data_IF_479871080480
#
_entry.id   IF_479871080480
#
_cell.length_a   1.000
_cell.length_b   1.000
_cell.length_c   1.000
_cell.angle_alpha   90.00
_cell.angle_beta   90.00
_cell.angle_gamma   90.00
#
_symmetry.space_group_name_H-M   'P 1'
#
loop_
_entity.id
_entity.type
_entity.pdbx_description
1 polymer ?
#
# COMPACT_ATOMS: atom_id res chain seq x y z
N UNK A 1 -7.43 31.07 -47.07
CA UNK A 1 -7.86 31.92 -46.21
C UNK A 1 -8.15 33.62 -46.95
N UNK A 2 -7.06 34.37 -47.63
CA UNK A 2 -7.07 35.30 -48.55
C UNK A 2 -8.34 35.03 -49.71
N UNK A 3 -8.50 34.40 -50.40
CA UNK A 3 -9.53 34.20 -51.21
C UNK A 3 -11.19 34.45 -50.49
N UNK A 4 -11.38 33.72 -49.32
CA UNK A 4 -12.81 34.21 -49.05
C UNK A 4 -12.88 35.07 -48.17
N UNK A 5 -12.06 36.12 -48.14
CA UNK A 5 -12.00 37.61 -47.39
C UNK A 5 -12.16 38.12 -48.82
N UNK A 6 -11.22 38.33 -49.52
CA UNK A 6 -11.84 38.72 -51.17
C UNK A 6 -13.04 38.56 -51.55
N UNK A 7 -13.95 37.16 -51.79
CA UNK A 7 -15.04 37.08 -51.80
C UNK A 7 -16.30 37.49 -51.02
N UNK A 8 -15.95 37.76 -49.88
CA UNK A 8 -16.95 38.23 -48.62
C UNK A 8 -16.94 39.75 -48.86
N UNK A 9 -16.25 40.59 -48.99
CA UNK A 9 -16.11 41.77 -49.10
C UNK A 9 -16.88 41.87 -50.66
N UNK A 10 -16.50 41.56 -51.53
CA UNK A 10 -17.36 41.86 -52.70
C UNK A 10 -19.10 41.54 -52.70
N UNK A 11 -18.83 40.59 -51.82
CA UNK A 11 -20.67 40.10 -51.20
C UNK A 11 -21.71 41.03 -50.63
N UNK A 12 -20.51 41.76 -49.77
CA UNK A 12 -21.10 42.96 -48.72
C UNK A 12 -21.14 43.74 -49.82
N UNK A 13 -19.94 44.55 -51.05
CA UNK A 13 -20.31 45.81 -51.42
C UNK A 13 -21.21 45.73 -52.17
N UNK A 14 -21.67 44.67 -52.56
CA UNK A 14 -22.89 44.41 -53.39
C UNK A 14 -24.19 43.95 -52.87
N UNK A 15 -23.93 43.73 -51.93
CA UNK A 15 -25.48 43.83 -50.84
C UNK A 15 -25.46 45.64 -50.15
N UNK A 16 -24.95 46.52 -49.91
CA UNK A 16 -24.49 47.90 -49.82
C UNK A 16 -25.31 48.50 -50.64
N UNK A 17 -24.87 48.44 -51.96
CA UNK A 17 -24.94 48.92 -53.43
C UNK A 17 -26.67 48.93 -53.42
N UNK A 18 -27.13 47.53 -53.20
CA UNK A 18 -28.93 47.64 -53.13
C UNK A 18 -29.13 48.26 -52.27
N UNK A 19 -28.85 47.78 -50.87
CA UNK A 19 -29.90 48.60 -49.79
C UNK A 19 -29.68 50.23 -49.29
N UNK A 20 -28.42 50.65 -49.84
CA UNK A 20 -28.02 51.82 -49.37
C UNK A 20 -27.98 52.67 -50.95
N UNK A 21 -28.58 52.83 -51.82
CA UNK A 21 -27.91 53.86 -52.92
C UNK A 21 -27.86 54.97 -52.75
N UNK A 22 -26.79 55.89 -53.66
CA UNK A 22 -26.42 56.96 -53.04
C UNK A 22 -25.64 57.58 -52.48
N UNK A 23 -25.10 56.43 -51.46
CA UNK A 23 -23.73 56.94 -50.66
C UNK A 23 -22.39 57.44 -51.28
N UNK A 24 -22.15 58.59 -50.65
CA UNK A 24 -20.56 59.15 -51.07
C UNK A 24 -19.63 57.88 -51.14
N UNK A 25 -18.62 58.22 -51.78
CA UNK A 25 -17.75 56.74 -51.81
C UNK A 25 -17.18 56.70 -50.15
N UNK A 26 -16.63 57.54 -49.30
CA UNK A 26 -16.10 57.62 -47.94
C UNK A 26 -16.99 57.07 -47.36
N UNK A 27 -18.13 57.22 -47.21
CA UNK A 27 -19.29 56.89 -46.63
C UNK A 27 -19.08 55.01 -46.27
N UNK A 28 -19.82 55.11 -48.16
CA UNK A 28 -19.52 52.80 -48.63
C UNK A 28 -18.77 52.94 -48.11
N UNK A 29 -17.18 53.31 -48.00
CA UNK A 29 -16.37 52.44 -47.58
C UNK A 29 -16.21 52.46 -45.90
N UNK A 30 -16.85 52.84 -45.27
CA UNK A 30 -16.95 52.89 -43.90
C UNK A 30 -18.19 51.79 -43.84
N UNK A 31 -19.19 52.22 -43.94
CA UNK A 31 -20.04 50.60 -44.39
C UNK A 31 -19.63 49.06 -44.75
N UNK A 32 -18.49 49.65 -45.49
CA UNK A 32 -17.89 47.99 -45.71
C UNK A 32 -17.50 47.05 -44.88
N UNK A 33 -16.35 48.77 -44.09
CA UNK A 33 -15.57 48.25 -43.25
C UNK A 33 -16.12 47.78 -42.11
N UNK A 34 -17.03 48.67 -41.27
CA UNK A 34 -17.81 47.93 -40.29
C UNK A 34 -18.92 47.01 -40.31
N UNK A 35 -19.40 46.60 -41.61
CA UNK A 35 -20.14 45.04 -42.22
C UNK A 35 -19.44 43.73 -41.91
N UNK A 36 -18.02 44.07 -42.54
CA UNK A 36 -16.78 43.41 -42.33
C UNK A 36 -16.53 42.75 -41.07
N UNK A 37 -16.28 44.11 -40.16
CA UNK A 37 -16.25 43.83 -38.57
C UNK A 37 -17.22 43.01 -37.91
N UNK A 38 -18.62 43.27 -38.28
CA UNK A 38 -19.55 42.47 -37.83
C UNK A 38 -19.38 41.24 -38.19
N UNK A 39 -19.21 40.58 -39.28
CA UNK A 39 -19.36 39.60 -40.06
C UNK A 39 -17.89 38.83 -39.21
N UNK A 40 -16.67 39.60 -39.12
CA UNK A 40 -15.48 38.76 -38.59
C UNK A 40 -15.86 38.55 -37.11
N UNK A 41 -16.53 39.50 -36.12
CA UNK A 41 -17.04 38.46 -34.99
C UNK A 41 -17.75 37.64 -34.94
N UNK A 42 -18.60 37.70 -35.55
CA UNK A 42 -19.45 36.53 -35.78
C UNK A 42 -18.89 35.08 -36.46
N UNK A 43 -17.96 35.04 -37.07
CA UNK A 43 -17.47 34.01 -37.59
C UNK A 43 -16.46 33.97 -36.59
N UNK A 44 -15.92 34.25 -35.48
CA UNK A 44 -14.91 34.27 -34.67
C UNK A 44 -15.71 33.35 -33.63
N UNK A 45 -16.90 33.94 -33.05
CA UNK A 45 -17.97 33.73 -32.12
C UNK A 45 -18.09 31.97 -32.78
N UNK A 46 -18.84 32.02 -34.28
CA UNK A 46 -19.44 30.48 -34.27
C UNK A 46 -17.92 29.61 -34.11
N UNK A 47 -16.54 29.92 -34.59
CA UNK A 47 -15.68 29.22 -34.39
C UNK A 47 -15.06 29.10 -33.05
N UNK A 48 -15.27 29.93 -32.11
CA UNK A 48 -15.45 29.66 -30.42
C UNK A 48 -16.48 28.28 -30.19
N UNK A 49 -17.69 28.73 -30.27
CA UNK A 49 -19.05 27.68 -30.42
C UNK A 49 -18.32 26.24 -30.44
N UNK A 50 -18.02 26.31 -32.04
CA UNK A 50 -18.07 25.05 -32.56
C UNK A 50 -16.41 24.20 -31.70
N UNK A 51 -15.40 24.90 -31.52
CA UNK A 51 -14.56 24.75 -30.76
C UNK A 51 -15.06 24.29 -29.12
N UNK A 52 -15.83 24.88 -28.82
CA UNK A 52 -15.78 24.32 -27.49
C UNK A 52 -16.88 23.50 -27.51
N UNK A 53 -18.00 23.29 -27.87
CA UNK A 53 -18.42 21.83 -28.31
C UNK A 53 -17.81 20.68 -28.46
N UNK A 54 -16.91 21.34 -29.39
CA UNK A 54 -15.99 19.42 -29.68
C UNK A 54 -15.17 19.63 -28.50
N UNK A 55 -14.57 20.20 -27.99
CA UNK A 55 -13.73 20.07 -26.84
C UNK A 55 -15.07 19.35 -25.56
N UNK A 56 -15.65 19.69 -25.67
CA UNK A 56 -16.82 18.81 -24.27
C UNK A 56 -17.29 17.66 -24.97
N UNK A 57 -17.38 16.89 -26.16
CA UNK A 57 -17.59 15.99 -26.91
C UNK A 57 -16.77 15.38 -26.50
N UNK A 58 -15.00 15.45 -26.91
CA UNK A 58 -13.90 15.12 -26.63
C UNK A 58 -13.87 14.38 -25.34
N UNK A 59 -14.28 15.34 -24.46
CA UNK A 59 -14.01 14.74 -22.52
C UNK A 59 -14.82 14.12 -22.45
N UNK A 60 -16.06 14.36 -22.77
CA UNK A 60 -17.27 13.22 -22.85
C UNK A 60 -16.87 12.32 -23.24
N UNK A 61 -16.63 11.79 -24.29
CA UNK A 61 -16.11 10.47 -25.14
C UNK A 61 -15.00 9.81 -24.32
N UNK A 62 -14.01 10.78 -23.91
CA UNK A 62 -12.61 10.59 -23.16
C UNK A 62 -12.80 9.84 -21.61
N UNK A 63 -13.58 10.39 -20.87
CA UNK A 63 -14.74 10.13 -19.64
C UNK A 63 -15.54 9.26 -19.86
N UNK A 64 -16.44 8.84 -20.71
CA UNK A 64 -16.87 7.65 -20.90
C UNK A 64 -15.98 5.97 -21.25
N UNK A 65 -15.11 6.23 -22.01
CA UNK A 65 -13.99 5.58 -22.25
C UNK A 65 -13.47 5.14 -20.63
N UNK A 66 -13.09 5.92 -20.00
CA UNK A 66 -12.48 5.55 -18.50
C UNK A 66 -13.59 5.32 -17.90
N UNK A 67 -15.02 4.89 -17.67
CA UNK A 67 -15.87 4.69 -16.78
C UNK A 67 -15.96 3.28 -17.70
N UNK A 68 -15.97 2.56 -18.75
CA UNK A 68 -16.06 1.29 -19.34
C UNK A 68 -14.81 0.71 -18.95
N UNK A 69 -13.28 1.44 -18.81
CA UNK A 69 -11.80 0.86 -18.15
C UNK A 69 -12.36 0.58 -17.30
N UNK A 70 -12.65 1.53 -16.35
CA UNK A 70 -12.75 1.11 -14.57
C UNK A 70 -14.07 -0.21 -14.64
N UNK A 71 -15.20 -0.16 -15.21
CA UNK A 71 -16.29 -1.34 -15.00
C UNK A 71 -15.18 -2.66 -15.67
N UNK A 72 -14.36 -2.74 -16.50
CA UNK A 72 -14.05 -4.08 -16.84
C UNK A 72 -12.72 -4.26 -15.80
N UNK A 73 -12.15 -3.60 -15.72
CA UNK A 73 -10.96 -3.75 -14.52
C UNK A 73 -11.51 -4.17 -13.17
N UNK A 74 -12.86 -3.45 -13.58
CA UNK A 74 -13.94 -4.28 -11.45
C UNK A 74 -14.06 -5.48 -11.95
N UNK A 75 -14.78 -5.66 -13.13
CA UNK A 75 -15.57 -7.20 -13.50
C UNK A 75 -13.94 -7.91 -13.26
N UNK A 76 -12.84 -7.80 -13.76
CA UNK A 76 -11.93 -8.52 -13.75
C UNK A 76 -11.28 -8.83 -12.81
N UNK A 77 -11.38 -7.86 -11.72
CA UNK A 77 -11.04 -7.91 -10.25
C UNK A 77 -11.69 -9.09 -9.93
N UNK A 78 -13.11 -8.95 -9.47
CA UNK A 78 -14.28 -9.57 -9.01
C UNK A 78 -14.08 -11.37 -9.23
N UNK A 79 -14.19 -10.98 -10.85
CA UNK A 79 -13.60 -12.45 -11.65
C UNK A 79 -12.56 -13.48 -11.34
N UNK A 80 -11.83 -12.77 -10.84
CA UNK A 80 -9.95 -13.39 -10.35
C UNK A 80 -10.50 -14.21 -9.55
N UNK A 81 -9.74 -15.71 -10.16
CA UNK A 81 -9.34 -16.72 -9.52
C UNK A 81 -8.40 -16.61 -7.88
N UNK A 82 -9.31 -17.47 -7.17
CA UNK A 82 -8.53 -17.51 -5.96
C UNK A 82 -6.54 -17.92 -6.49
N UNK A 83 -6.16 -17.47 -6.05
CA UNK A 83 -5.12 -17.37 -5.79
C UNK A 83 -4.21 -18.28 -5.19
N UNK A 84 -4.85 -18.96 -4.02
CA UNK A 84 -4.63 -20.27 -3.03
C UNK A 84 -5.21 -21.79 -3.67
N UNK A 85 -6.34 -21.45 -4.28
CA UNK A 85 -6.97 -23.04 -4.56
C UNK A 85 -7.13 -22.76 -5.67
N UNK A 86 -7.60 -21.77 -6.58
CA UNK A 86 -7.69 -21.53 -8.23
C UNK A 86 -9.63 -21.78 -8.12
N UNK A 87 -10.47 -21.47 -7.13
CA UNK A 87 -11.57 -21.01 -7.15
C UNK A 87 -11.71 -19.86 -8.06
N UNK A 88 -12.77 -19.85 -8.91
CA UNK A 88 -13.11 -19.23 -10.13
C UNK A 88 -14.13 -17.85 -9.03
N UNK A 89 -14.14 -16.77 -9.64
CA UNK A 89 -14.67 -15.52 -9.07
C UNK A 89 -14.69 -15.16 -7.42
N UNK A 90 -13.22 -15.61 -6.94
CA UNK A 90 -13.15 -15.39 -5.67
C UNK A 90 -12.20 -14.20 -5.27
N UNK A 91 -12.31 -13.24 -6.59
CA UNK A 91 -11.55 -11.58 -6.61
C UNK A 91 -10.43 -11.58 -6.20
N UNK A 92 -9.36 -12.71 -6.39
CA UNK A 92 -8.46 -12.79 -5.63
C UNK A 92 -8.01 -13.81 -4.63
N UNK A 93 -8.46 -13.96 -3.83
CA UNK A 93 -8.54 -14.42 -2.30
C UNK A 93 -9.61 -15.15 -2.13
N UNK A 94 -10.06 -16.50 -2.06
CA UNK A 94 -11.12 -16.78 -1.44
C UNK A 94 -10.80 -16.79 0.51
N UNK A 95 -12.28 -16.82 1.21
CA UNK A 95 -11.99 -16.76 2.46
C UNK A 95 -11.25 -17.60 3.06
N UNK A 96 -11.37 -18.97 3.07
CA UNK A 96 -10.61 -19.95 3.15
C UNK A 96 -8.86 -19.78 3.13
N UNK A 97 -8.62 -19.28 1.98
CA UNK A 97 -7.20 -19.12 1.59
C UNK A 97 -6.58 -17.98 2.08
N UNK A 98 -7.49 -16.73 2.56
CA UNK A 98 -7.33 -15.77 3.37
C UNK A 98 -7.08 -16.33 4.70
N UNK A 99 -7.86 -16.61 5.21
CA UNK A 99 -7.92 -17.29 6.43
C UNK A 99 -6.38 -18.23 7.10
N UNK A 100 -6.48 -19.11 5.73
CA UNK A 100 -5.00 -19.93 5.96
C UNK A 100 -3.59 -18.73 6.08
N UNK A 101 -3.53 -18.10 4.70
CA UNK A 101 -2.71 -17.24 4.79
C UNK A 101 -2.38 -15.74 6.24
N UNK A 102 -3.07 -15.69 6.69
CA UNK A 102 -3.16 -14.79 7.82
C UNK A 102 -2.92 -15.68 8.59
N UNK A 103 -3.44 -17.04 8.67
CA UNK A 103 -2.58 -18.17 9.97
C UNK A 103 -0.94 -18.03 9.86
N UNK A 104 -0.66 -18.64 8.83
CA UNK A 104 0.83 -18.52 8.33
C UNK A 104 1.68 -16.98 9.00
N UNK A 105 0.72 -16.27 8.60
CA UNK A 105 1.70 -14.65 8.72
C UNK A 105 1.68 -14.79 10.53
N UNK A 106 0.64 -15.12 11.56
CA UNK A 106 0.53 -14.99 12.36
C UNK A 106 1.34 -15.62 13.56
N UNK A 107 1.48 -17.23 12.77
CA UNK A 107 2.26 -17.97 12.78
C UNK A 107 4.48 -17.36 13.03
N UNK A 108 4.19 -17.16 11.78
CA UNK A 108 5.45 -16.10 11.83
C UNK A 108 5.77 -15.14 12.38
N UNK A 109 4.64 -14.25 12.56
CA UNK A 109 4.93 -13.47 13.51
C UNK A 109 5.41 -13.85 15.58
N UNK A 110 4.58 -14.81 15.67
CA UNK A 110 4.77 -15.65 16.93
C UNK A 110 5.94 -16.45 17.22
N UNK A 111 6.35 -16.84 15.96
CA UNK A 111 7.37 -17.01 15.63
C UNK A 111 9.11 -16.16 16.08
N UNK A 112 9.05 -15.16 15.19
CA UNK A 112 9.75 -14.01 15.78
C UNK A 112 9.64 -13.54 16.89
N UNK A 113 8.69 -13.38 17.66
CA UNK A 113 8.65 -12.62 19.01
C UNK A 113 9.18 -14.15 20.05
N UNK A 114 9.23 -15.03 19.46
CA UNK A 114 9.58 -16.57 20.36
C UNK A 114 10.96 -16.32 20.49
N UNK A 115 11.44 -16.07 18.96
CA UNK A 115 13.33 -16.28 18.54
C UNK A 115 13.90 -14.73 18.99
N UNK A 116 13.24 -13.57 19.29
CA UNK A 116 13.70 -11.92 19.48
C UNK A 116 13.88 -12.08 21.08
N UNK A 117 12.89 -12.99 21.90
CA UNK A 117 13.16 -12.90 23.35
C UNK A 117 14.30 -13.80 23.64
N UNK A 118 14.75 -14.46 22.69
CA UNK A 118 16.00 -16.04 23.32
C UNK A 118 16.97 -16.24 22.66
N UNK A 119 16.97 -15.56 21.24
CA UNK A 119 17.87 -15.94 20.49
C UNK A 119 18.72 -14.71 20.89
N UNK A 120 20.33 -14.99 20.98
CA UNK A 120 21.45 -14.17 20.71
C UNK A 120 21.41 -13.84 19.30
N UNK A 121 21.49 -12.25 18.44
CA UNK A 121 20.94 -11.95 17.09
C UNK A 121 22.28 -12.03 16.79
N UNK A 122 23.34 -11.78 17.24
CA UNK A 122 25.12 -11.86 16.49
C UNK A 122 24.99 -13.40 15.88
N UNK A 123 24.47 -14.54 16.45
CA UNK A 123 24.82 -15.58 15.71
C UNK A 123 23.33 -16.13 15.07
N UNK A 124 23.47 -16.04 14.02
CA UNK A 124 22.76 -16.53 12.97
C UNK A 124 22.29 -17.93 13.07
N UNK A 125 23.73 -18.92 13.03
CA UNK A 125 23.25 -20.12 13.54
C UNK A 125 21.99 -20.26 14.69
N UNK A 126 22.03 -19.84 15.72
CA UNK A 126 21.77 -19.86 16.74
C UNK A 126 19.67 -20.12 16.18
N UNK A 127 20.05 -18.35 15.80
CA UNK A 127 18.70 -18.34 15.12
C UNK A 127 17.65 -18.63 14.11
N UNK A 128 18.25 -19.78 13.82
CA UNK A 128 18.21 -20.69 12.30
C UNK A 128 17.72 -21.86 13.19
N UNK A 129 18.77 -22.61 14.92
CA UNK A 129 18.26 -23.71 15.23
C UNK A 129 17.23 -23.08 16.10
N UNK A 130 16.58 -22.05 16.36
CA UNK A 130 15.27 -22.07 17.30
C UNK A 130 14.50 -21.79 16.26
N UNK A 131 14.00 -21.32 15.28
CA UNK A 131 13.47 -20.65 14.16
C UNK A 131 12.40 -21.85 13.74
N UNK A 132 13.17 -23.20 13.19
CA UNK A 132 12.17 -24.16 12.69
C UNK A 132 11.66 -24.99 13.78
N UNK A 133 12.45 -25.56 14.88
CA UNK A 133 11.33 -26.10 15.56
C UNK A 133 10.18 -25.02 16.97
N UNK A 134 10.88 -24.03 16.86
CA UNK A 134 9.66 -23.00 17.05
C UNK A 134 7.97 -23.36 16.50
N UNK A 135 8.76 -22.93 15.18
CA UNK A 135 7.61 -22.98 13.82
C UNK A 135 7.05 -23.96 13.93
N UNK A 136 7.70 -25.90 14.03
CA UNK A 136 7.10 -26.35 14.12
C UNK A 136 5.51 -26.62 15.57
N UNK A 137 6.61 -26.09 16.54
CA UNK A 137 5.90 -26.32 17.83
C UNK A 137 4.49 -25.69 17.62
N UNK A 138 4.23 -24.57 17.41
CA UNK A 138 3.40 -23.43 17.00
C UNK A 138 2.26 -23.75 16.52
N UNK A 139 3.18 -24.54 15.16
CA UNK A 139 1.80 -25.60 14.45
C UNK A 139 1.07 -26.30 14.92
N UNK A 140 2.10 -27.31 15.42
CA UNK A 140 1.24 -28.19 16.07
C UNK A 140 0.17 -28.05 17.85
N UNK A 141 0.84 -27.01 18.65
CA UNK A 141 -0.19 -26.25 19.36
C UNK A 141 -1.31 -26.06 18.40
N UNK A 142 -1.45 -25.13 17.45
CA UNK A 142 -2.57 -24.53 16.55
C UNK A 142 -3.52 -26.11 16.20
N UNK A 143 -3.02 -26.89 15.45
CA UNK A 143 -3.94 -28.21 15.50
C UNK A 143 -4.49 -28.94 16.20
N UNK A 144 -3.82 -28.97 17.32
CA UNK A 144 -4.47 -29.47 18.69
C UNK A 144 -5.31 -28.72 18.96
N UNK A 145 -5.27 -27.70 19.34
CA UNK A 145 -6.39 -26.89 19.89
C UNK A 145 -7.76 -26.67 19.15
N UNK A 146 -7.35 -26.54 17.17
CA UNK A 146 -8.50 -26.46 16.62
C UNK A 146 -9.08 -28.15 16.84
N UNK A 147 -8.24 -29.30 16.34
CA UNK A 147 -8.82 -30.54 16.69
C UNK A 147 -9.93 -30.56 18.09
N UNK A 148 -9.30 -30.32 18.90
CA UNK A 148 -10.08 -30.34 20.12
C UNK A 148 -11.36 -29.28 19.87
N UNK A 149 -12.07 -28.42 19.27
CA UNK A 149 -12.60 -27.97 18.78
C UNK A 149 -13.55 -28.34 18.07
N UNK A 150 -13.16 -29.15 17.27
CA UNK A 150 -13.74 -29.03 15.69
C UNK A 150 -15.31 -30.17 16.00
N UNK A 151 -16.17 -29.38 15.23
CA UNK A 151 -16.78 -30.60 14.84
C UNK A 151 -17.22 -30.26 13.33
N UNK A 152 -17.30 -28.92 12.49
CA UNK A 152 -17.28 -28.71 10.83
C UNK A 152 -16.10 -28.26 10.85
N UNK A 153 -15.68 -28.56 9.40
CA UNK A 153 -14.23 -28.32 8.86
C UNK A 153 -14.55 -27.37 8.31
N UNK A 154 -15.65 -26.73 7.64
CA UNK A 154 -16.09 -25.16 6.98
C UNK A 154 -15.38 -23.97 7.76
N UNK A 155 -15.38 -24.16 9.51
CA UNK A 155 -15.21 -23.33 10.19
C UNK A 155 -13.57 -23.77 10.61
N UNK A 156 -12.77 -24.49 10.06
CA UNK A 156 -11.70 -24.67 10.80
C UNK A 156 -10.45 -23.81 10.19
N UNK A 157 -10.33 -23.18 9.25
CA UNK A 157 -9.16 -22.11 8.34
C UNK A 157 -9.54 -20.98 9.52
N UNK A 158 -10.94 -20.72 9.96
CA UNK A 158 -11.14 -19.60 10.92
C UNK A 158 -10.67 -19.58 11.97
N UNK A 159 -11.20 -20.96 12.73
CA UNK A 159 -10.77 -21.18 14.49
C UNK A 159 -9.21 -21.48 14.09
N UNK A 160 -8.33 -21.60 13.29
CA UNK A 160 -7.19 -21.67 13.19
C UNK A 160 -6.57 -20.21 13.37
N UNK A 161 -6.85 -19.53 12.64
CA UNK A 161 -6.55 -17.89 12.44
C UNK A 161 -6.56 -17.60 13.93
N UNK A 162 -7.69 -17.62 14.78
CA UNK A 162 -8.00 -16.59 15.98
C UNK A 162 -7.32 -17.62 17.29
N UNK A 163 -6.99 -19.42 16.79
CA UNK A 163 -6.02 -19.52 17.83
C UNK A 163 -4.76 -19.25 17.65
N UNK A 164 -4.10 -18.78 16.33
CA UNK A 164 -2.93 -18.30 16.21
C UNK A 164 -2.56 -17.30 16.62
N UNK A 165 -4.15 -15.81 16.42
CA UNK A 165 -3.53 -14.53 17.16
C UNK A 165 -3.32 -14.87 18.65
N UNK A 166 -4.49 -15.89 19.15
CA UNK A 166 -4.19 -15.84 20.65
C UNK A 166 -3.02 -16.24 20.81
N UNK A 167 -1.77 -17.21 20.15
CA UNK A 167 -0.44 -18.02 20.76
C UNK A 167 0.22 -16.76 20.26
N UNK A 168 0.13 -15.79 18.98
CA UNK A 168 1.01 -14.51 19.03
C UNK A 168 0.79 -13.63 20.00
N UNK A 169 -0.32 -13.33 20.74
CA UNK A 169 -0.47 -12.51 21.85
C UNK A 169 -0.73 -12.84 22.85
N UNK A 170 0.03 -14.47 23.35
CA UNK A 170 0.57 -14.93 24.28
C UNK A 170 1.79 -15.06 24.34
N UNK A 171 2.65 -15.33 23.51
CA UNK A 171 4.01 -14.97 22.59
C UNK A 171 5.20 -13.71 22.84
N UNK A 172 3.75 -12.71 22.64
CA UNK A 172 4.23 -11.09 22.59
C UNK A 172 4.06 -10.82 24.27
N UNK A 173 3.32 -11.21 25.32
CA UNK A 173 3.41 -11.27 26.58
C UNK A 173 4.23 -11.93 27.20
N UNK A 174 4.55 -13.10 26.90
CA UNK A 174 5.79 -13.71 27.12
C UNK A 174 7.31 -13.17 27.10
N UNK A 175 7.17 -12.55 25.83
CA UNK A 175 8.79 -11.95 25.55
C UNK A 175 8.96 -10.96 26.38
N UNK A 176 7.90 -9.82 26.13
CA UNK A 176 8.17 -8.58 27.13
C UNK A 176 8.26 -9.15 28.63
N UNK A 177 7.78 -10.22 29.62
CA UNK A 177 8.31 -10.28 30.71
C UNK A 177 9.62 -11.10 30.79
N UNK A 178 9.61 -11.58 29.84
CA UNK A 178 11.41 -11.94 29.88
C UNK A 178 12.30 -10.59 29.67
N UNK A 179 11.76 -10.03 28.94
CA UNK A 179 12.90 -8.47 28.94
C UNK A 179 12.81 -7.55 29.96
N UNK A 180 11.92 -7.73 30.55
CA UNK A 180 11.37 -6.71 32.04
C UNK A 180 12.61 -7.48 33.00
N UNK A 181 13.08 -8.96 32.84
CA UNK A 181 14.24 -9.36 33.16
C UNK A 181 15.49 -9.37 33.04
N UNK A 182 15.80 -8.02 31.94
CA UNK A 182 17.02 -7.73 31.04
C UNK A 182 17.71 -6.68 32.36
N UNK A 183 18.99 -6.93 32.07
CA UNK A 183 19.98 -5.53 32.67
C UNK A 183 19.35 -3.78 32.16
N UNK A 184 18.88 -3.80 31.38
CA UNK A 184 18.48 -2.33 30.87
C UNK A 184 16.98 -2.32 31.16
N UNK A 185 16.36 -2.89 31.23
CA UNK A 185 15.41 -2.80 31.78
C UNK A 185 14.76 -2.41 33.00
N UNK A 186 15.62 -3.10 34.05
CA UNK A 186 15.90 -3.19 35.60
C UNK A 186 16.99 -1.59 35.82
N UNK A 187 17.55 -1.44 35.12
CA UNK A 187 18.39 -0.45 35.19
C UNK A 187 17.66 1.15 34.95
N UNK A 188 16.48 0.82 34.20
CA UNK A 188 15.35 1.83 33.70
C UNK A 188 14.87 1.89 34.85
N UNK A 189 14.31 0.97 35.82
CA UNK A 189 13.01 0.71 36.86
C UNK A 189 13.75 1.35 38.17
N UNK A 190 15.17 0.93 38.13
CA UNK A 190 15.43 1.84 39.43
C UNK A 190 15.69 2.91 39.10
N UNK A 191 16.29 3.81 38.05
CA UNK A 191 16.36 4.92 37.87
C UNK A 191 15.09 5.80 37.63
N UNK A 192 13.94 4.98 37.49
CA UNK A 192 12.28 5.89 37.75
C UNK A 192 11.48 5.78 39.05
N UNK A 193 12.23 4.49 40.07
CA UNK A 193 11.93 4.61 41.10
C UNK A 193 12.71 5.74 41.91
N UNK A 194 14.04 5.83 41.62
CA UNK A 194 15.23 6.96 42.40
C UNK A 194 14.11 8.59 42.03
N UNK A 195 14.27 8.65 40.82
CA UNK A 195 13.31 9.51 40.46
C UNK A 195 12.50 10.10 41.03
N UNK A 196 11.62 9.36 41.36
CA UNK A 196 10.31 9.24 41.62
C UNK A 196 10.11 9.93 42.94
N UNK A 197 10.80 9.30 44.16
CA UNK A 197 11.30 9.40 45.58
C UNK A 197 12.09 10.87 45.80
N UNK A 198 12.78 10.76 44.77
CA UNK A 198 13.32 12.78 44.99
C UNK A 198 12.48 13.12 44.53
N UNK A 199 11.10 13.09 44.26
CA UNK A 199 10.22 13.86 43.94
C UNK A 199 9.31 14.09 45.01
N UNK A 200 9.17 12.62 45.74
CA UNK A 200 7.60 12.54 46.80
C UNK A 200 8.63 11.29 47.54
N UNK A 201 9.28 11.52 48.46
CA UNK A 201 10.10 11.12 49.15
C UNK A 201 9.37 9.67 50.25
N UNK A 202 7.97 9.89 50.19
CA UNK A 202 6.82 9.15 51.45
C UNK A 202 5.80 8.11 50.31
N UNK A 203 6.19 8.50 49.18
CA UNK A 203 5.07 8.13 48.19
C UNK A 203 5.66 6.53 47.34
N UNK A 204 5.99 5.96 48.50
CA UNK A 204 6.84 4.54 48.35
C UNK A 204 5.78 3.47 46.42
N UNK A 205 4.59 3.58 46.83
CA UNK A 205 3.55 3.73 46.18
C UNK A 205 3.78 3.72 44.41
N UNK A 206 3.77 5.21 44.36
CA UNK A 206 3.85 6.11 43.52
C UNK A 206 5.27 5.55 42.75
N UNK A 207 6.46 5.41 43.33
CA UNK A 207 7.69 5.00 43.11
C UNK A 207 7.92 4.05 42.58
N UNK A 208 7.13 2.73 43.23
CA UNK A 208 7.01 1.12 42.27
C UNK A 208 5.91 1.49 41.28
N UNK A 209 5.26 2.09 41.37
CA UNK A 209 4.34 1.99 39.61
C UNK A 209 5.27 2.71 38.70
N UNK A 210 5.76 3.26 38.53
CA UNK A 210 6.69 4.47 37.85
C UNK A 210 7.39 3.65 37.76
N UNK A 211 8.58 2.73 38.58
CA UNK A 211 9.47 1.79 38.12
C UNK A 211 9.07 0.53 37.16
N UNK A 212 8.07 0.15 38.11
CA UNK A 212 7.11 -1.18 37.22
C UNK A 212 6.42 -0.01 35.37
N UNK A 213 5.80 0.98 35.34
CA UNK A 213 5.59 1.09 34.17
C UNK A 213 6.97 1.36 33.36
N UNK A 214 8.20 2.03 33.93
CA UNK A 214 9.03 1.98 33.34
C UNK A 214 9.99 0.68 32.56
N UNK A 215 10.26 -0.08 33.51
CA UNK A 215 10.72 -1.50 33.31
C UNK A 215 9.67 -2.09 32.04
N UNK A 216 8.04 -2.06 32.06
CA UNK A 216 7.20 -2.57 30.91
C UNK A 216 7.53 -1.43 29.58
N UNK A 217 7.61 -0.43 29.19
CA UNK A 217 8.15 0.51 28.37
C UNK A 217 9.27 0.12 27.71
N UNK A 218 11.04 0.29 28.39
CA UNK A 218 11.83 -0.71 28.18
C UNK A 218 11.65 -1.85 27.67
N UNK A 219 11.26 -3.03 27.86
CA UNK A 219 11.07 -4.19 27.48
C UNK A 219 10.37 -4.23 26.35
N UNK A 220 9.21 -3.28 26.18
CA UNK A 220 8.50 -2.86 24.94
C UNK A 220 9.61 -2.66 24.18
N UNK A 221 10.19 -1.38 24.15
CA UNK A 221 11.13 -1.34 23.18
C UNK A 221 12.26 -1.87 22.60
N UNK A 222 12.88 -2.82 23.73
CA UNK A 222 13.69 -3.83 22.99
C UNK A 222 13.17 -4.97 22.62
N UNK A 223 12.20 -5.22 22.61
CA UNK A 223 11.68 -6.01 21.91
C UNK A 223 11.01 -5.69 20.38
N UNK A 224 10.84 -4.54 20.39
CA UNK A 224 10.55 -3.75 18.89
C UNK A 224 12.24 -3.57 18.64
N UNK A 225 13.03 -3.31 19.34
CA UNK A 225 14.71 -3.37 18.36
C UNK A 225 15.00 -4.90 17.89
N UNK A 226 15.35 -5.78 18.78
CA UNK A 226 15.60 -7.39 18.46
C UNK A 226 14.56 -8.11 17.20
N UNK A 227 13.44 -7.43 17.21
CA UNK A 227 12.56 -7.71 16.16
C UNK A 227 12.77 -7.32 14.49
N UNK A 228 13.44 -5.67 14.51
CA UNK A 228 14.31 -5.13 13.60
C UNK A 228 15.68 -5.90 13.34
N UNK A 229 16.25 -5.81 14.38
CA UNK A 229 18.09 -6.78 13.99
C UNK A 229 17.29 -8.10 13.64
N UNK A 230 16.27 -8.58 14.21
CA UNK A 230 16.21 -9.95 13.39
C UNK A 230 15.67 -9.60 12.13
N UNK A 231 15.21 -8.99 11.56
CA UNK A 231 14.73 -8.85 10.04
C UNK A 231 15.87 -8.65 9.42
N UNK A 232 17.14 -7.59 9.69
CA UNK A 232 17.94 -6.95 9.50
C UNK A 232 18.59 -8.27 9.55
N UNK A 233 19.04 -9.19 10.41
CA UNK A 233 19.55 -10.80 9.82
C UNK A 233 19.33 -11.50 9.13
N UNK A 234 18.28 -11.96 8.90
CA UNK A 234 17.46 -12.48 8.11
C UNK A 234 17.54 -12.44 6.47
N UNK A 235 17.56 -11.10 6.22
CA UNK A 235 17.67 -10.35 5.30
C UNK A 235 19.46 -10.18 4.86
N UNK A 236 20.17 -10.05 5.11
CA UNK A 236 22.14 -10.28 5.29
C UNK A 236 22.13 -12.01 5.19
N UNK A 237 21.48 -12.66 6.04
CA UNK A 237 21.59 -14.25 5.64
C UNK A 237 21.28 -15.00 3.85
N UNK A 238 20.14 -13.99 3.47
CA UNK A 238 19.42 -14.52 2.26
C UNK A 238 20.29 -14.05 1.29
N UNK A 239 20.84 -12.68 1.58
CA UNK A 239 21.87 -11.98 0.14
C UNK A 239 23.08 -12.94 0.01
N UNK A 240 23.55 -12.89 1.19
CA UNK A 240 24.97 -14.21 1.13
C UNK A 240 24.63 -15.86 0.86
N UNK A 241 23.60 -16.22 1.25
CA UNK A 241 23.19 -17.19 0.09
C UNK A 241 23.24 -17.54 -1.20
N UNK A 242 22.16 -16.58 -1.63
CA UNK A 242 22.09 -16.16 -3.04
C UNK A 242 23.48 -15.89 -4.16
N UNK A 243 24.64 -14.97 -3.31
CA UNK A 243 25.78 -15.03 -3.65
C UNK A 243 26.50 -15.96 -4.05
N UNK A 244 26.48 -16.71 -2.89
CA UNK A 244 27.31 -18.73 -2.91
C UNK A 244 26.96 -19.22 -4.41
N UNK A 245 25.21 -19.08 -4.49
CA UNK A 245 24.47 -20.09 -5.60
C UNK A 245 25.17 -19.72 -6.64
N UNK A 246 25.94 -18.47 -6.97
CA UNK A 246 25.78 -17.62 -8.29
C UNK A 246 26.93 -17.80 -8.43
N UNK A 247 28.13 -18.03 -7.17
CA UNK A 247 29.53 -19.00 -8.20
C UNK A 247 29.91 -20.00 -8.39
N UNK A 248 29.02 -20.93 -8.07
CA UNK A 248 29.25 -22.45 -8.32
C UNK A 248 28.63 -22.29 -10.11
N UNK A 249 27.79 -21.63 -10.62
CA UNK A 249 27.12 -22.03 -12.03
C UNK A 249 27.91 -21.34 -12.97
N UNK A 250 29.39 -21.39 -12.88
CA UNK A 250 30.58 -20.96 -14.03
C UNK A 250 31.50 -21.80 -14.52
N UNK A 251 31.77 -23.04 -13.65
CA UNK A 251 32.37 -23.91 -14.16
C UNK A 251 32.37 -25.50 -14.78
N UNK A 252 31.58 -25.17 -15.96
CA UNK A 252 31.26 -26.51 -16.96
C UNK A 252 30.77 -25.91 -18.36
N UNK A 253 31.60 -25.10 -18.93
CA UNK A 253 31.93 -25.23 -20.79
C UNK A 253 33.01 -25.42 -20.76
N UNK A 254 33.70 -26.04 -21.08
CA UNK A 254 35.26 -26.68 -21.81
C UNK A 254 35.42 -27.34 -21.93
N UNK A 255 34.95 -28.80 -22.57
CA UNK A 255 35.26 -29.97 -22.90
C UNK A 255 34.22 -30.41 -24.62
N UNK A 256 34.64 -30.02 -25.38
CA UNK A 256 34.56 -30.91 -26.78
C UNK A 256 36.07 -30.49 -27.68
N UNK A 257 36.71 -30.97 -27.81
CA UNK A 257 37.87 -31.07 -29.01
C UNK A 257 37.62 -32.55 -29.38
#
# INVERSE_FOLDING_TARGET
MLHIRRARRVKIAAQIDRELPGLAAGERHMVIEERLREHTVLEVERTRRRHACAVVEVEGRRAAAARRREREAERARRSAPCAGCGLPDAAGLCPPCSYARRTDQLVQEAVDLAVAARADLDYAEQVAQLTAPCEADTRTLIADVCRRRSGDEAWAAYAAQEVAERVRDERRAAAVRRLMASEDAVAEADAAYEAALRQRPRDHRGAEAAADDACRRTAGYLLRSRLGQLTVLRARVAATGRTAESRDGWGSVNACR
#
